data_IF_113465127418
#
_entry.id   IF_113465127418
#
_cell.length_a   1.000
_cell.length_b   1.000
_cell.length_c   1.000
_cell.angle_alpha   90.00
_cell.angle_beta   90.00
_cell.angle_gamma   90.00
#
_symmetry.space_group_name_H-M   'P 1'
#
loop_
_entity.id
_entity.type
_entity.pdbx_description
1 polymer ?
#
# COMPACT_ATOMS: atom_id res chain seq x y z
N UNK A 1 26.29 -20.94 -33.46
CA UNK A 1 26.44 -20.77 -32.50
C UNK A 1 25.60 -20.98 -31.50
N UNK A 2 25.80 -21.49 -30.56
CA UNK A 2 24.99 -22.06 -29.31
C UNK A 2 24.80 -20.69 -28.67
N UNK A 3 23.10 -20.17 -28.39
CA UNK A 3 22.60 -19.26 -27.21
C UNK A 3 23.15 -19.73 -26.17
N UNK A 4 23.59 -19.10 -25.40
CA UNK A 4 23.55 -19.22 -24.15
C UNK A 4 22.12 -19.45 -23.33
N UNK A 5 21.94 -20.79 -22.87
CA UNK A 5 20.73 -20.92 -22.26
C UNK A 5 21.01 -20.64 -20.69
N UNK A 6 20.46 -19.35 -20.93
CA UNK A 6 19.88 -18.67 -19.32
C UNK A 6 18.91 -19.34 -18.39
N UNK A 7 20.02 -19.91 -18.15
CA UNK A 7 19.50 -20.54 -16.52
C UNK A 7 18.50 -19.49 -15.81
N UNK A 8 16.98 -19.95 -15.61
CA UNK A 8 16.44 -19.15 -15.27
C UNK A 8 16.78 -19.17 -13.64
N UNK A 9 17.18 -18.16 -13.19
CA UNK A 9 17.41 -17.69 -12.02
C UNK A 9 16.30 -16.96 -11.17
N UNK A 10 16.12 -16.68 -10.05
CA UNK A 10 15.70 -16.32 -8.85
C UNK A 10 15.59 -14.99 -9.27
N UNK A 11 14.63 -14.02 -9.32
CA UNK A 11 15.35 -12.74 -9.34
C UNK A 11 15.26 -12.18 -10.81
N UNK A 12 15.17 -13.27 -11.82
CA UNK A 12 15.14 -12.71 -13.29
C UNK A 12 14.05 -12.20 -13.67
N UNK A 13 13.44 -12.08 -14.96
CA UNK A 13 12.26 -11.96 -15.25
C UNK A 13 11.38 -13.42 -15.64
N UNK A 14 10.36 -13.77 -15.59
CA UNK A 14 9.79 -15.27 -15.91
C UNK A 14 9.40 -15.20 -17.27
N UNK A 15 10.17 -15.62 -18.10
CA UNK A 15 9.68 -15.61 -19.85
C UNK A 15 8.37 -16.50 -20.04
N UNK A 16 8.00 -17.23 -19.33
CA UNK A 16 6.33 -17.35 -19.25
C UNK A 16 4.96 -16.58 -19.08
N UNK A 17 5.53 -15.48 -18.61
CA UNK A 17 4.69 -14.60 -18.44
C UNK A 17 4.77 -13.29 -19.56
N UNK A 18 3.54 -13.34 -20.58
CA UNK A 18 3.05 -11.80 -21.36
C UNK A 18 4.49 -12.08 -22.36
N UNK A 19 5.35 -11.08 -22.83
CA UNK A 19 6.32 -10.62 -23.43
C UNK A 19 7.67 -10.50 -22.82
N UNK A 20 8.36 -11.92 -22.67
CA UNK A 20 9.70 -12.25 -21.80
C UNK A 20 9.40 -11.37 -20.18
N UNK A 21 7.90 -11.58 -19.76
CA UNK A 21 8.12 -11.32 -18.14
C UNK A 21 7.71 -10.18 -18.03
N UNK A 22 7.20 -9.67 -19.23
CA UNK A 22 6.98 -8.19 -19.41
C UNK A 22 5.21 -7.93 -19.95
N UNK A 23 4.39 -7.14 -19.45
CA UNK A 23 3.02 -6.60 -19.99
C UNK A 23 2.83 -5.27 -19.97
N UNK A 24 3.00 -4.87 -21.05
CA UNK A 24 2.67 -2.78 -20.90
C UNK A 24 1.39 -3.03 -21.81
N UNK A 25 0.94 -1.43 -21.15
CA UNK A 25 -0.80 -1.38 -21.13
C UNK A 25 -0.45 0.59 -22.19
N UNK A 26 -1.11 0.33 -23.25
CA UNK A 26 -2.76 -0.32 -23.12
C UNK A 26 -2.07 -1.05 -24.26
N UNK A 27 -3.05 -2.16 -24.11
CA UNK A 27 -2.94 -3.62 -25.12
C UNK A 27 -4.23 -3.60 -25.66
N UNK A 28 -4.79 -4.63 -26.90
CA UNK A 28 -5.35 -3.68 -27.94
C UNK A 28 -7.04 -4.28 -27.32
N UNK A 29 -7.22 -5.18 -26.43
CA UNK A 29 -8.49 -5.34 -25.33
C UNK A 29 -8.59 -4.23 -24.03
N UNK A 30 -7.62 -3.77 -23.95
CA UNK A 30 -7.82 -2.80 -22.93
C UNK A 30 -7.07 -1.43 -23.00
N UNK A 31 -8.21 -0.17 -23.45
CA UNK A 31 -7.69 1.20 -23.97
C UNK A 31 -6.86 1.75 -22.82
N UNK A 32 -7.05 1.51 -21.54
CA UNK A 32 -6.54 1.63 -20.04
C UNK A 32 -4.77 1.69 -20.15
N UNK A 33 -4.43 2.30 -18.83
CA UNK A 33 -2.74 2.25 -18.98
C UNK A 33 -2.42 2.06 -17.03
N UNK A 34 -3.44 3.45 -16.36
CA UNK A 34 -3.00 3.73 -15.13
C UNK A 34 -3.31 2.11 -14.34
N UNK A 35 -2.46 1.46 -14.48
CA UNK A 35 -2.25 0.67 -13.39
C UNK A 35 -2.41 1.28 -11.77
N UNK A 36 -2.93 0.49 -10.67
CA UNK A 36 -3.28 0.93 -9.73
C UNK A 36 -2.83 -0.63 -8.65
N UNK A 37 -3.45 -1.25 -8.19
CA UNK A 37 -3.47 -2.54 -7.47
C UNK A 37 -3.24 -3.61 -8.01
N UNK A 38 -2.61 -4.76 -7.59
CA UNK A 38 -2.37 -5.76 -8.16
C UNK A 38 -2.93 -7.20 -7.15
N UNK A 39 -3.29 -8.37 -7.56
CA UNK A 39 -3.54 -9.56 -6.31
C UNK A 39 -3.71 -10.99 -7.45
N UNK A 40 -2.48 -11.99 -6.64
CA UNK A 40 -2.72 -13.34 -7.16
C UNK A 40 -3.74 -13.80 -6.77
N UNK A 41 -4.49 -14.54 -7.04
CA UNK A 41 -5.43 -15.76 -6.91
C UNK A 41 -4.58 -17.32 -6.76
N UNK A 42 -5.74 -17.93 -5.66
CA UNK A 42 -5.38 -19.29 -5.87
C UNK A 42 -4.48 -20.26 -7.12
N UNK A 43 -5.39 -19.95 -8.16
CA UNK A 43 -5.56 -20.79 -9.77
C UNK A 43 -4.52 -20.00 -10.38
N UNK A 44 -3.69 -18.90 -9.55
CA UNK A 44 -2.52 -18.34 -10.24
C UNK A 44 -2.92 -17.55 -11.41
N UNK A 45 -4.05 -17.17 -11.45
CA UNK A 45 -4.44 -16.03 -11.85
C UNK A 45 -4.63 -14.54 -11.45
N UNK A 46 -4.56 -13.23 -11.86
CA UNK A 46 -3.89 -12.27 -11.32
C UNK A 46 -4.82 -11.40 -11.55
N UNK A 47 -5.49 -10.21 -10.83
CA UNK A 47 -6.36 -9.37 -10.45
C UNK A 47 -5.77 -7.97 -10.72
N UNK A 48 -5.91 -7.16 -11.63
CA UNK A 48 -5.23 -5.91 -11.90
C UNK A 48 -6.11 -4.89 -11.85
N UNK A 49 -6.09 -3.88 -11.44
CA UNK A 49 -6.81 -2.50 -11.10
C UNK A 49 -6.09 -2.11 -12.43
N UNK A 50 -7.24 -1.08 -13.05
CA UNK A 50 -6.87 0.43 -13.79
C UNK A 50 -7.75 1.20 -14.33
N UNK A 51 -7.19 2.62 -14.20
CA UNK A 51 -8.50 3.44 -14.82
C UNK A 51 -8.36 2.86 -16.79
N UNK A 52 -9.42 3.45 -17.15
CA UNK A 52 -9.65 3.23 -18.68
C UNK A 52 -9.32 5.03 -19.39
N UNK A 53 -8.53 4.90 -20.04
CA UNK A 53 -8.22 6.32 -20.71
C UNK A 53 -8.41 7.62 -19.75
N UNK A 54 -7.20 8.28 -19.93
CA UNK A 54 -6.56 9.52 -19.44
C UNK A 54 -7.60 10.08 -19.21
N UNK A 55 -8.81 10.33 -18.70
CA UNK A 55 -9.72 11.55 -18.72
C UNK A 55 -10.24 11.82 -17.30
N UNK A 56 -10.59 12.92 -16.33
CA UNK A 56 -11.48 13.17 -15.45
C UNK A 56 -12.77 12.18 -15.40
N UNK A 57 -13.00 11.18 -14.80
CA UNK A 57 -14.31 10.82 -14.55
C UNK A 57 -13.93 9.40 -15.23
N UNK A 58 -12.51 9.30 -15.89
CA UNK A 58 -12.95 7.82 -16.55
C UNK A 58 -13.29 6.72 -15.62
N UNK A 59 -13.77 5.39 -16.47
CA UNK A 59 -14.02 4.26 -15.62
C UNK A 59 -12.83 3.89 -14.83
N UNK A 60 -12.56 3.29 -13.46
CA UNK A 60 -11.74 2.23 -13.19
C UNK A 60 -12.40 0.64 -12.78
N UNK A 61 -11.45 0.11 -13.83
CA UNK A 61 -11.69 -1.40 -13.59
C UNK A 61 -10.90 -2.48 -13.03
N UNK A 62 -11.13 -3.90 -12.71
CA UNK A 62 -10.50 -4.56 -12.47
C UNK A 62 -10.33 -5.94 -13.92
N UNK A 63 -9.25 -5.87 -14.15
CA UNK A 63 -9.01 -6.71 -15.12
C UNK A 63 -8.53 -8.43 -14.81
N UNK A 64 -9.20 -9.17 -15.22
CA UNK A 64 -8.53 -10.18 -14.65
C UNK A 64 -7.60 -11.40 -15.63
N UNK A 65 -6.39 -11.49 -15.32
CA UNK A 65 -5.15 -12.21 -16.28
C UNK A 65 -5.16 -13.73 -15.70
N UNK A 66 -4.89 -14.26 -17.00
CA UNK A 66 -4.48 -15.75 -16.98
C UNK A 66 -3.14 -15.72 -16.34
N UNK A 67 -2.23 -16.87 -15.76
CA UNK A 67 -0.55 -17.14 -15.27
C UNK A 67 -0.05 -16.79 -16.31
N UNK A 68 -0.27 -16.93 -18.06
CA UNK A 68 0.31 -16.38 -18.88
C UNK A 68 0.18 -14.87 -18.93
N UNK A 69 -0.50 -14.40 -18.59
CA UNK A 69 -0.59 -12.45 -19.05
C UNK A 69 -1.73 -12.37 -19.96
N UNK A 70 -2.07 -13.22 -20.47
CA UNK A 70 -2.87 -12.82 -21.30
C UNK A 70 -4.33 -12.44 -20.87
N UNK A 71 -5.44 -12.08 -21.13
CA UNK A 71 -6.97 -11.45 -20.64
C UNK A 71 -7.92 -12.67 -20.62
N UNK A 72 -8.69 -12.82 -19.43
CA UNK A 72 -9.34 -13.69 -19.49
C UNK A 72 -10.93 -13.16 -19.23
N UNK A 73 -11.14 -12.90 -20.88
CA UNK A 73 -12.33 -12.45 -21.40
C UNK A 73 -13.60 -13.04 -20.70
N UNK A 74 -13.77 -14.18 -20.09
CA UNK A 74 -14.58 -15.32 -19.32
C UNK A 74 -15.31 -13.97 -18.03
N UNK A 75 -14.13 -13.32 -17.48
CA UNK A 75 -14.25 -12.66 -16.32
C UNK A 75 -15.49 -11.68 -16.57
N UNK A 76 -16.45 -11.29 -15.21
CA UNK A 76 -17.64 -10.31 -15.65
C UNK A 76 -18.46 -10.63 -16.33
N UNK A 77 -18.64 -12.00 -17.19
CA UNK A 77 -19.17 -12.81 -17.86
C UNK A 77 -19.88 -11.73 -19.07
N UNK A 78 -19.51 -10.97 -19.52
CA UNK A 78 -19.84 -10.40 -20.70
C UNK A 78 -18.77 -10.36 -21.78
N UNK A 79 -18.03 -10.93 -21.82
CA UNK A 79 -16.80 -11.31 -22.85
C UNK A 79 -15.51 -9.88 -22.88
N UNK A 80 -16.08 -9.19 -22.09
CA UNK A 80 -14.66 -8.27 -21.73
C UNK A 80 -13.38 -8.28 -21.00
N UNK A 81 -13.36 -9.48 -20.60
CA UNK A 81 -12.37 -9.48 -19.26
C UNK A 81 -12.55 -8.54 -18.16
N UNK A 82 -13.31 -7.74 -18.24
CA UNK A 82 -13.17 -6.47 -17.24
C UNK A 82 -14.75 -6.16 -16.12
N UNK A 83 -14.60 -6.18 -14.67
CA UNK A 83 -15.08 -5.50 -14.08
C UNK A 83 -15.17 -4.06 -14.01
N UNK A 84 -16.32 -3.10 -14.12
CA UNK A 84 -16.39 -1.52 -13.47
C UNK A 84 -16.97 -1.44 -12.47
N UNK A 85 -15.85 -0.74 -11.95
CA UNK A 85 -16.19 -0.46 -10.17
C UNK A 85 -17.02 0.85 -9.88
N UNK A 86 -18.17 0.76 -9.41
CA UNK A 86 -19.40 1.73 -9.67
C UNK A 86 -19.30 2.42 -7.98
N UNK A 87 -18.85 3.13 -7.99
CA UNK A 87 -19.51 3.42 -6.38
C UNK A 87 -20.82 4.41 -6.51
N UNK A 88 -21.40 4.79 -7.13
CA UNK A 88 -22.72 5.39 -7.03
C UNK A 88 -22.79 7.54 -7.51
N UNK A 89 -21.30 7.53 -7.68
CA UNK A 89 -21.36 8.79 -7.83
C UNK A 89 -20.79 9.54 -9.67
N UNK A 90 -21.67 9.53 -10.38
CA UNK A 90 -21.40 9.70 -11.53
C UNK A 90 -19.82 10.85 -11.58
N UNK A 91 -19.20 10.78 -12.40
CA UNK A 91 -18.01 12.42 -12.77
C UNK A 91 -17.19 12.37 -11.52
N UNK A 92 -17.10 10.90 -10.17
CA UNK A 92 -16.08 11.32 -9.44
C UNK A 92 -15.01 10.58 -10.11
N UNK A 93 -13.78 11.32 -9.59
CA UNK A 93 -12.56 10.67 -9.95
C UNK A 93 -12.15 9.74 -8.90
N UNK A 94 -11.63 8.42 -9.21
CA UNK A 94 -11.73 7.35 -8.35
C UNK A 94 -10.25 6.77 -8.45
N UNK A 95 -9.63 6.09 -7.74
CA UNK A 95 -8.55 5.72 -7.56
C UNK A 95 -8.76 4.23 -6.68
N UNK A 96 -7.93 2.98 -7.13
CA UNK A 96 -8.00 2.10 -6.44
C UNK A 96 -6.68 1.87 -5.76
N UNK A 97 -6.78 1.68 -4.37
CA UNK A 97 -5.48 1.43 -3.27
C UNK A 97 -5.50 -0.10 -3.58
N UNK A 98 -6.32 -0.51 -3.11
CA UNK A 98 -6.17 -2.20 -2.67
C UNK A 98 -7.25 -3.40 -3.34
N UNK A 99 -7.11 -3.74 -3.16
CA UNK A 99 -7.80 -5.68 -4.09
C UNK A 99 -7.37 -6.49 -2.53
N UNK A 100 -8.49 -7.01 -2.06
CA UNK A 100 -8.11 -8.27 -1.02
C UNK A 100 -9.42 -9.43 -1.26
N UNK A 101 -8.72 -10.75 -1.18
CA UNK A 101 -9.29 -11.43 -1.34
C UNK A 101 -10.37 -11.98 -0.04
N UNK A 102 -11.44 -11.63 0.41
CA UNK A 102 -11.77 -12.28 1.81
C UNK A 102 -12.48 -14.08 2.18
N UNK A 103 -12.40 -13.90 3.50
CA UNK A 103 -12.07 -15.50 3.97
C UNK A 103 -13.93 -16.46 3.22
N UNK A 104 -14.39 -15.59 3.08
CA UNK A 104 -15.65 -16.14 2.51
C UNK A 104 -15.69 -16.33 0.53
N UNK A 105 -14.82 -16.24 -0.25
CA UNK A 105 -14.01 -16.19 -1.18
C UNK A 105 -14.72 -14.99 -1.78
N UNK A 106 -15.36 -14.05 -1.51
CA UNK A 106 -15.68 -12.78 -1.96
C UNK A 106 -14.48 -11.91 -2.34
N UNK A 107 -14.81 -10.36 -2.57
CA UNK A 107 -13.62 -9.93 -3.03
C UNK A 107 -14.10 -8.37 -2.46
N UNK A 108 -13.28 -7.57 -1.49
CA UNK A 108 -13.14 -6.16 -1.14
C UNK A 108 -12.27 -4.87 -2.55
N UNK A 109 -12.81 -3.89 -3.07
CA UNK A 109 -12.07 -3.14 -3.43
C UNK A 109 -12.32 -1.91 -2.45
N UNK A 110 -11.19 -1.41 -2.42
CA UNK A 110 -10.90 -0.03 -1.35
C UNK A 110 -9.99 0.73 -2.35
N UNK A 111 -10.75 2.45 -2.35
CA UNK A 111 -9.82 3.27 -2.83
C UNK A 111 -10.39 4.71 -2.45
N UNK A 112 -9.65 6.22 -3.05
CA UNK A 112 -10.54 6.93 -3.17
C UNK A 112 -11.06 7.44 -3.62
N UNK A 113 -11.96 8.27 -3.40
CA UNK A 113 -12.78 9.47 -4.59
C UNK A 113 -13.14 10.68 -4.11
N UNK A 114 -12.85 11.44 -5.70
CA UNK A 114 -12.53 13.19 -5.42
C UNK A 114 -14.03 13.28 -6.46
N UNK A 115 -15.26 14.24 -5.64
CA UNK A 115 -15.94 14.92 -6.50
C UNK A 115 -16.46 16.31 -5.88
N UNK A 116 -16.03 17.41 -5.96
CA UNK A 116 -16.26 18.46 -4.89
C UNK A 116 -17.71 19.23 -4.95
N UNK A 117 -18.17 19.46 -3.68
CA UNK A 117 -17.34 19.26 -2.54
C UNK A 117 -16.94 17.81 -1.98
N UNK A 118 -17.25 16.87 -2.77
CA UNK A 118 -17.47 15.60 -1.51
C UNK A 118 -16.05 15.11 -2.23
N UNK A 119 -15.01 14.08 -1.06
CA UNK A 119 -13.98 12.95 -1.15
C UNK A 119 -14.05 12.40 0.06
N UNK A 120 -13.72 11.30 -0.16
CA UNK A 120 -13.73 10.26 0.46
C UNK A 120 -12.42 8.83 0.42
N UNK A 121 -13.11 8.19 1.26
CA UNK A 121 -12.93 6.63 0.77
C UNK A 121 -13.47 5.87 0.48
N UNK A 122 -13.85 4.63 -0.41
CA UNK A 122 -14.80 4.14 -0.80
C UNK A 122 -14.37 1.96 -0.74
N UNK A 123 -15.15 1.75 -0.18
CA UNK A 123 -15.05 0.21 -0.22
C UNK A 123 -16.52 -0.78 -1.49
N UNK A 124 -16.07 -1.28 -2.16
CA UNK A 124 -17.04 -2.17 -3.13
C UNK A 124 -16.96 -3.67 -2.39
N UNK A 125 -17.94 -3.85 -1.93
CA UNK A 125 -17.85 -5.64 -2.08
C UNK A 125 -18.33 -6.51 -2.77
N UNK A 126 -17.43 -7.31 -3.58
CA UNK A 126 -17.91 -8.53 -4.32
C UNK A 126 -18.31 -9.74 -4.17
N UNK A 127 -19.04 -10.62 -4.38
CA UNK A 127 -19.39 -11.92 -3.90
C UNK A 127 -18.10 -12.47 -5.03
N UNK A 128 -17.92 -14.19 -4.70
CA UNK A 128 -17.10 -15.04 -5.53
C UNK A 128 -17.25 -14.89 -6.89
N UNK A 129 -18.37 -14.83 -7.54
CA UNK A 129 -18.61 -14.78 -8.62
C UNK A 129 -18.38 -13.24 -9.92
N UNK A 130 -17.65 -12.51 -8.61
CA UNK A 130 -17.81 -11.21 -9.32
C UNK A 130 -19.27 -10.15 -9.14
N UNK A 131 -20.23 -10.60 -9.27
CA UNK A 131 -21.48 -10.30 -8.47
C UNK A 131 -21.33 -9.25 -7.36
N UNK A 132 -21.55 -8.02 -7.49
CA UNK A 132 -21.78 -6.87 -6.46
C UNK A 132 -22.72 -7.72 -5.26
N UNK A 133 -22.20 -7.75 -4.28
CA UNK A 133 -23.25 -8.26 -2.77
C UNK A 133 -23.66 -6.86 -2.51
N UNK A 134 -24.95 -6.68 -2.89
CA UNK A 134 -25.68 -5.95 -2.01
C UNK A 134 -26.12 -5.80 -0.74
N UNK A 135 -25.96 -7.00 0.29
CA UNK A 135 -25.81 -6.66 1.22
C UNK A 135 -24.46 -5.85 2.29
N UNK A 136 -23.97 -5.56 1.72
CA UNK A 136 -22.53 -4.59 2.01
C UNK A 136 -23.17 -3.04 2.00
N UNK A 137 -22.64 -2.24 2.78
CA UNK A 137 -23.16 -1.04 2.98
C UNK A 137 -24.08 -0.41 2.26
N UNK A 138 -24.39 0.01 1.20
CA UNK A 138 -25.46 0.65 0.49
C UNK A 138 -25.38 0.12 -0.99
N UNK A 139 -26.03 -0.95 -1.01
CA UNK A 139 -26.24 -1.69 -2.01
C UNK A 139 -24.71 -1.87 -2.96
N UNK A 140 -23.88 -2.54 -1.82
CA UNK A 140 -22.53 -3.23 -2.09
C UNK A 140 -21.55 -2.00 -2.33
N UNK A 141 -22.05 -1.07 -1.55
CA UNK A 141 -20.91 -0.06 -2.15
C UNK A 141 -20.53 1.33 -0.16
N UNK A 142 -19.82 0.84 0.33
CA UNK A 142 -19.37 2.20 1.44
C UNK A 142 -18.72 2.75 1.26
N UNK A 143 -19.12 3.91 1.18
CA UNK A 143 -18.44 5.69 1.44
C UNK A 143 -18.61 6.14 2.76
N UNK A 144 -17.11 6.70 2.62
CA UNK A 144 -16.54 6.82 3.76
C UNK A 144 -16.01 8.38 3.80
N UNK A 145 -17.00 9.59 3.95
CA UNK A 145 -16.24 10.30 3.15
C UNK A 145 -15.63 11.29 4.49
N UNK A 146 -14.73 12.12 3.46
CA UNK A 146 -13.90 12.87 5.04
C UNK A 146 -14.52 13.55 5.73
N UNK A 147 -15.25 14.58 5.12
CA UNK A 147 -16.22 15.60 5.95
C UNK A 147 -17.08 14.54 6.88
N UNK A 148 -17.46 13.41 7.52
CA UNK A 148 -18.27 12.82 8.41
C UNK A 148 -16.98 12.49 9.62
N UNK A 149 -15.89 12.03 9.31
CA UNK A 149 -14.83 11.71 9.95
C UNK A 149 -14.54 12.62 11.16
N UNK A 150 -14.88 13.78 10.87
CA UNK A 150 -14.53 15.11 11.63
C UNK A 150 -15.96 15.87 12.16
N UNK A 151 -16.98 14.54 12.46
CA UNK A 151 -18.52 14.86 12.96
C UNK A 151 -18.57 15.25 14.17
N UNK A 152 -19.26 16.02 14.57
CA UNK A 152 -18.77 16.47 16.49
C UNK A 152 -19.43 15.83 17.41
N UNK A 153 -20.09 14.49 16.66
CA UNK A 153 -19.74 13.05 18.09
C UNK A 153 -18.65 12.46 18.34
N UNK A 154 -17.80 12.72 17.21
CA UNK A 154 -16.45 12.64 17.66
C UNK A 154 -15.71 13.62 18.67
N UNK A 155 -15.56 13.78 19.59
CA UNK A 155 -14.61 14.25 20.48
C UNK A 155 -13.80 13.66 21.37
N UNK A 156 -12.39 14.10 20.29
CA UNK A 156 -11.04 13.87 20.85
C UNK A 156 -11.24 13.22 22.58
N UNK A 157 -10.67 12.43 23.35
CA UNK A 157 -10.36 12.22 24.79
C UNK A 157 -9.88 13.13 25.66
N UNK A 158 -9.61 14.25 24.65
CA UNK A 158 -9.56 15.92 25.79
C UNK A 158 -10.06 17.07 25.11
N UNK A 159 -11.23 16.34 24.91
CA UNK A 159 -13.16 17.75 24.18
C UNK A 159 -12.54 18.09 22.96
N UNK A 160 -12.06 17.64 22.63
CA UNK A 160 -11.66 18.53 21.22
C UNK A 160 -12.13 18.59 20.06
N UNK A 161 -13.30 19.13 19.45
CA UNK A 161 -13.70 18.70 18.42
C UNK A 161 -12.79 18.03 17.08
N UNK A 162 -12.82 17.58 16.23
CA UNK A 162 -12.39 16.84 15.11
C UNK A 162 -12.94 17.52 13.78
N UNK A 163 -11.68 18.04 12.84
CA UNK A 163 -12.60 18.14 11.33
C UNK A 163 -11.57 17.27 10.40
N UNK A 164 -12.69 16.96 9.34
CA UNK A 164 -12.26 16.35 8.23
C UNK A 164 -10.88 16.95 7.80
N UNK A 165 -9.83 16.25 7.41
CA UNK A 165 -8.59 17.69 6.26
C UNK A 165 -9.32 17.19 4.46
N UNK A 166 -10.13 18.33 4.13
CA UNK A 166 -10.05 18.16 2.63
C UNK A 166 -8.50 17.63 2.39
N UNK A 167 -8.46 16.89 1.41
CA UNK A 167 -7.10 17.03 0.57
C UNK A 167 -6.56 18.21 -0.66
N UNK A 168 -7.76 18.37 -0.56
CA UNK A 168 -8.42 19.92 -1.72
C UNK A 168 -7.06 21.23 -1.23
N UNK A 169 -7.13 21.26 0.39
CA UNK A 169 -6.40 22.50 0.77
C UNK A 169 -5.09 22.46 0.06
N UNK A 170 -4.84 23.60 -0.28
CA UNK A 170 -3.46 23.98 -1.38
C UNK A 170 -2.76 24.68 -0.22
N UNK A 171 -2.32 24.24 1.06
CA UNK A 171 -1.22 24.57 2.01
C UNK A 171 -0.63 22.89 1.79
N UNK A 172 0.60 23.13 0.95
CA UNK A 172 2.39 22.97 1.73
C UNK A 172 2.25 21.68 2.38
N UNK A 173 1.50 20.37 2.79
CA UNK A 173 1.50 19.18 3.00
C UNK A 173 2.33 18.73 1.69
N UNK A 174 2.85 17.82 1.13
CA UNK A 174 3.58 16.86 0.53
C UNK A 174 2.37 16.14 0.27
N UNK A 175 2.25 16.31 -1.11
CA UNK A 175 0.85 15.81 -1.54
C UNK A 175 1.53 14.15 -1.78
N UNK A 176 1.55 13.23 -0.61
CA UNK A 176 2.08 11.62 -1.29
C UNK A 176 1.51 11.11 -2.19
N UNK A 177 2.51 11.64 -3.43
CA UNK A 177 1.90 10.96 -5.07
C UNK A 177 1.77 9.70 -4.42
N UNK A 178 0.89 8.97 -5.09
CA UNK A 178 0.95 7.72 -4.90
C UNK A 178 1.00 6.74 -3.34
N UNK A 179 0.59 7.80 -2.70
CA UNK A 179 0.41 7.07 -1.12
C UNK A 179 -0.83 6.20 -0.85
N UNK A 180 -0.26 4.86 -1.36
CA UNK A 180 -1.41 3.67 -1.44
C UNK A 180 -1.70 3.20 0.47
N UNK A 181 -0.68 4.02 1.81
CA UNK A 181 -1.13 3.71 3.19
C UNK A 181 -2.24 3.80 3.76
N UNK A 182 -3.60 4.22 3.01
CA UNK A 182 -4.73 3.46 3.52
C UNK A 182 -4.73 2.06 3.18
N UNK A 183 -4.58 1.20 4.30
CA UNK A 183 -5.17 -0.51 4.14
C UNK A 183 -6.54 -0.67 4.60
N UNK A 184 -7.46 -1.32 3.48
CA UNK A 184 -7.89 -2.32 4.30
C UNK A 184 -7.45 -3.52 4.19
N UNK A 185 -7.93 -4.09 5.55
CA UNK A 185 -7.73 -5.51 6.05
C UNK A 185 -8.91 -6.05 6.29
N UNK A 186 -9.08 -7.65 6.22
CA UNK A 186 -10.56 -8.11 6.63
C UNK A 186 -9.58 -9.24 7.76
N UNK A 187 -10.41 -9.40 8.56
CA UNK A 187 -10.22 -10.25 9.58
C UNK A 187 -10.56 -12.10 9.19
N UNK A 188 -10.54 -12.90 10.15
CA UNK A 188 -11.02 -13.97 10.21
C UNK A 188 -12.81 -13.66 10.78
N UNK A 189 -13.02 -12.39 11.66
CA UNK A 189 -14.62 -12.56 11.89
C UNK A 189 -14.83 -11.32 11.19
N UNK A 190 -14.42 -11.29 10.14
CA UNK A 190 -14.88 -9.95 9.20
C UNK A 190 -14.71 -8.85 9.23
N UNK A 191 -14.38 -8.27 10.38
CA UNK A 191 -13.57 -7.09 10.71
C UNK A 191 -12.80 -6.24 9.30
N UNK A 192 -13.38 -4.72 9.22
CA UNK A 192 -12.54 -4.40 7.83
C UNK A 192 -11.53 -2.97 8.82
N UNK A 193 -10.16 -2.64 8.96
CA UNK A 193 -10.03 -1.62 8.94
C UNK A 193 -9.40 -0.42 8.04
N UNK A 194 -9.54 0.49 8.52
CA UNK A 194 -9.21 1.67 7.60
C UNK A 194 -8.26 2.83 7.92
N UNK A 195 -7.22 3.09 7.52
CA UNK A 195 -6.83 4.27 7.90
C UNK A 195 -6.60 5.72 7.15
N UNK A 196 -6.98 6.63 8.09
CA UNK A 196 -6.74 8.24 7.72
C UNK A 196 -6.29 9.02 8.56
N UNK A 197 -6.62 10.47 8.13
CA UNK A 197 -5.98 11.77 9.29
C UNK A 197 -7.34 12.57 9.38
N UNK A 198 -7.36 13.03 10.40
CA UNK A 198 -8.20 14.30 11.01
C UNK A 198 -7.61 14.99 11.50
N UNK A 199 -7.95 16.28 11.15
CA UNK A 199 -7.53 17.95 11.44
C UNK A 199 -8.10 18.27 13.08
N UNK A 200 -7.85 18.31 13.69
CA UNK A 200 -8.43 19.26 15.12
C UNK A 200 -8.76 20.11 15.16
N UNK A 201 -9.23 21.55 15.92
CA UNK A 201 -9.69 22.61 15.86
C UNK A 201 -8.34 23.40 16.28
N UNK A 202 -7.65 22.68 16.55
CA UNK A 202 -5.94 23.83 16.60
C UNK A 202 -5.57 23.65 15.60
N UNK A 203 -5.34 22.62 14.45
CA UNK A 203 -5.26 22.37 13.22
C UNK A 203 -4.00 21.60 13.19
N UNK A 204 -4.11 20.88 14.42
CA UNK A 204 -3.60 19.96 14.61
C UNK A 204 -3.58 18.14 13.54
N UNK A 205 -2.72 17.58 12.54
CA UNK A 205 -3.71 16.73 12.13
C UNK A 205 -2.81 15.21 13.04
N UNK A 206 -3.74 14.67 12.82
CA UNK A 206 -3.45 13.43 13.77
C UNK A 206 -3.96 11.91 13.07
N UNK A 207 -3.53 10.86 12.63
CA UNK A 207 -3.85 9.38 11.81
C UNK A 207 -5.12 8.97 13.48
N UNK A 208 -5.40 8.20 12.65
CA UNK A 208 -6.68 7.69 13.05
C UNK A 208 -6.86 6.55 12.49
N UNK A 209 -7.05 5.13 12.64
CA UNK A 209 -7.35 3.85 12.50
C UNK A 209 -8.91 3.83 12.65
N UNK A 210 -9.56 3.33 12.01
CA UNK A 210 -11.30 2.97 11.69
C UNK A 210 -11.92 1.36 11.51
N UNK A 211 -12.38 1.00 11.88
CA UNK A 211 -12.99 -0.39 12.49
C UNK A 211 -14.51 -0.60 11.54
N UNK A 212 -14.83 -1.09 10.80
CA UNK A 212 -16.02 -1.33 10.37
C UNK A 212 -16.00 -3.21 10.47
N UNK A 213 -17.45 -3.41 10.60
CA UNK A 213 -18.38 -4.62 10.58
C UNK A 213 -18.18 -5.44 8.75
N UNK A 214 -18.22 -6.50 8.95
CA UNK A 214 -18.30 -6.89 7.64
C UNK A 214 -19.35 -6.63 6.51
N UNK A 215 -20.58 -6.06 7.27
CA UNK A 215 -21.56 -5.27 6.01
C UNK A 215 -21.22 -4.10 6.26
N UNK A 216 -19.98 -3.50 6.08
CA UNK A 216 -19.82 -1.87 6.04
C UNK A 216 -20.02 -1.11 7.11
N UNK A 217 -21.10 -1.33 7.80
CA UNK A 217 -21.36 -0.35 9.20
C UNK A 217 -20.33 -0.07 10.02
N UNK A 218 -20.55 0.90 10.78
CA UNK A 218 -19.40 1.41 11.62
C UNK A 218 -19.28 0.52 12.82
N UNK A 219 -18.11 -0.14 13.11
CA UNK A 219 -17.79 -1.05 14.65
C UNK A 219 -17.52 -0.27 15.92
N UNK A 220 -19.16 0.53 16.61
CA UNK A 220 -19.06 1.19 17.69
C UNK A 220 -18.57 0.27 18.51
N UNK A 221 -17.92 -1.03 18.76
CA UNK A 221 -17.53 -1.55 19.54
C UNK A 221 -15.63 -1.52 19.57
N UNK A 222 -15.26 -0.73 18.53
CA UNK A 222 -13.87 -0.60 18.52
C UNK A 222 -13.74 0.64 18.98
N UNK A 223 -13.03 1.35 20.59
CA UNK A 223 -12.96 2.63 21.17
C UNK A 223 -14.73 3.09 21.58
N UNK A 224 -15.25 2.46 21.45
CA UNK A 224 -16.51 3.28 21.50
C UNK A 224 -17.30 4.04 20.34
N UNK A 225 -16.25 4.46 19.72
CA UNK A 225 -16.64 5.59 18.54
C UNK A 225 -16.72 4.84 17.18
N UNK A 226 -15.71 3.32 17.04
CA UNK A 226 -15.30 2.93 15.84
C UNK A 226 -14.23 3.25 15.13
N UNK A 227 -12.99 3.99 15.97
CA UNK A 227 -11.78 4.23 14.99
C UNK A 227 -10.96 4.97 16.66
N UNK A 228 -9.92 4.52 16.42
CA UNK A 228 -8.84 5.34 17.74
C UNK A 228 -7.70 6.36 16.83
N UNK A 229 -7.67 7.48 17.25
CA UNK A 229 -6.74 8.24 17.28
C UNK A 229 -5.27 8.00 17.72
N UNK A 230 -4.82 8.01 16.72
CA UNK A 230 -2.73 7.52 17.07
C UNK A 230 -2.28 8.71 17.78
N UNK A 231 -2.14 8.65 19.09
CA UNK A 231 -1.61 9.45 20.23
C UNK A 231 -0.23 8.55 20.72
N UNK A 232 1.39 9.43 20.18
CA UNK A 232 2.50 9.70 20.24
C UNK A 232 2.78 9.74 21.92
N UNK A 233 2.54 8.89 22.59
CA UNK A 233 2.49 9.56 24.13
C UNK A 233 4.49 9.97 24.33
N UNK A 234 4.60 11.13 24.95
CA UNK A 234 6.06 10.73 25.62
C UNK A 234 6.49 11.50 24.67
N UNK A 235 5.97 12.22 23.49
CA UNK A 235 6.63 12.67 22.14
C UNK A 235 6.05 14.10 21.94
N UNK A 236 6.70 14.96 21.81
CA UNK A 236 6.44 16.36 21.46
C UNK A 236 6.40 16.74 19.62
N UNK A 237 5.09 16.09 19.38
CA UNK A 237 4.96 16.18 18.23
C UNK A 237 3.39 17.11 17.31
N UNK A 238 3.54 17.47 16.62
CA UNK A 238 2.85 18.83 15.75
C UNK A 238 1.98 18.02 15.18
N UNK A 239 2.16 17.05 14.35
CA UNK A 239 1.19 16.23 13.26
C UNK A 239 2.16 14.93 12.89
N UNK A 240 0.91 13.95 13.21
CA UNK A 240 1.35 12.51 12.50
C UNK A 240 0.39 11.94 11.39
N UNK A 241 0.52 11.28 10.62
CA UNK A 241 -0.17 10.68 9.82
C UNK A 241 0.11 9.22 9.75
N UNK A 242 -0.88 8.83 9.23
CA UNK A 242 -0.91 6.82 9.57
C UNK A 242 -0.79 6.67 7.87
N UNK A 243 0.07 5.64 7.72
CA UNK A 243 0.71 4.92 6.25
C UNK A 243 0.13 3.59 5.95
N UNK A 244 -0.12 3.25 6.96
CA UNK A 244 -0.22 1.44 7.23
C UNK A 244 -0.51 0.92 8.03
N UNK A 245 -1.72 -0.75 7.75
CA UNK A 245 -2.34 -1.11 9.03
C UNK A 245 -1.81 -2.88 8.95
N UNK A 246 -2.01 -3.19 10.11
CA UNK A 246 -1.83 -4.82 9.92
C UNK A 246 -2.41 -5.22 10.94
N UNK A 247 -3.01 -6.42 11.17
CA UNK A 247 -4.34 -6.48 12.36
C UNK A 247 -3.55 -8.32 12.51
N UNK A 248 -3.60 -8.29 13.52
CA UNK A 248 -2.83 -9.77 14.27
C UNK A 248 -3.98 -11.05 14.33
N UNK A 249 -3.85 -12.06 14.26
CA UNK A 249 -4.96 -13.35 14.67
C UNK A 249 -5.51 -13.16 15.98
N UNK A 250 -5.11 -12.47 17.22
CA UNK A 250 -5.84 -12.47 18.52
C UNK A 250 -6.70 -10.97 18.46
N UNK A 251 -6.58 -10.34 17.46
CA UNK A 251 -7.29 -8.75 16.94
C UNK A 251 -6.80 -7.44 17.20
N UNK A 252 -5.21 -7.88 17.35
CA UNK A 252 -4.79 -6.70 17.63
C UNK A 252 -4.60 -5.70 16.74
N UNK A 253 -4.29 -4.27 16.64
CA UNK A 253 -4.33 -3.77 15.17
C UNK A 253 -2.81 -2.78 15.58
N UNK A 254 -2.08 -3.23 14.54
CA UNK A 254 -0.99 -2.38 14.48
C UNK A 254 -1.10 -1.17 13.56
N UNK A 255 -0.69 -0.01 13.52
CA UNK A 255 -0.94 1.24 12.79
C UNK A 255 0.39 2.14 12.60
N UNK A 256 0.95 2.17 11.10
CA UNK A 256 2.29 2.84 10.90
C UNK A 256 2.30 3.97 10.21
N UNK A 257 2.82 5.11 10.29
CA UNK A 257 2.85 6.26 9.75
C UNK A 257 3.99 7.24 10.26
N UNK A 258 4.15 8.08 9.64
CA UNK A 258 4.94 9.47 9.98
C UNK A 258 4.27 10.36 11.05
N UNK A 259 5.76 11.34 11.71
CA UNK A 259 5.60 11.82 12.57
C UNK A 259 6.49 13.60 12.31
N UNK A 260 5.76 14.80 12.51
CA UNK A 260 6.68 15.88 12.84
C UNK A 260 6.77 16.84 14.05
N UNK A 261 8.20 17.12 14.54
CA UNK A 261 8.20 17.46 15.43
C UNK A 261 8.27 19.21 15.19
N UNK A 262 7.86 19.62 16.45
CA UNK A 262 7.18 20.95 16.94
C UNK A 262 7.97 22.26 16.15
N UNK A 263 9.43 21.85 16.32
CA UNK A 263 10.49 22.64 15.54
C UNK A 263 10.49 22.82 14.03
N UNK A 264 9.93 21.72 13.25
CA UNK A 264 10.29 21.79 11.97
C UNK A 264 11.12 20.98 11.18
N UNK A 265 12.29 20.60 12.43
CA UNK A 265 14.15 20.02 12.34
C UNK A 265 14.18 18.63 12.86
N UNK A 266 13.00 18.10 12.75
CA UNK A 266 12.94 16.33 12.88
C UNK A 266 11.50 16.04 13.15
N UNK A 267 11.66 14.58 13.02
CA UNK A 267 10.47 13.54 13.24
C UNK A 267 10.78 11.92 12.88
N UNK A 268 9.92 11.28 12.48
CA UNK A 268 10.18 9.70 12.39
C UNK A 268 8.92 9.04 11.51
N UNK A 269 9.20 7.89 12.10
CA UNK A 269 8.19 7.06 12.00
C UNK A 269 7.80 6.43 12.94
N UNK A 270 6.55 6.11 13.09
CA UNK A 270 6.16 4.67 14.37
C UNK A 270 5.13 3.83 14.05
N UNK A 271 5.32 2.64 14.75
CA UNK A 271 4.49 1.66 14.82
C UNK A 271 3.76 1.81 16.55
N UNK A 272 2.73 1.96 15.73
CA UNK A 272 1.31 1.90 17.00
C UNK A 272 0.40 0.76 17.83
N UNK A 273 0.39 0.03 18.59
CA UNK A 273 -0.34 -1.05 18.57
C UNK A 273 -1.63 -1.27 19.48
N UNK A 274 -2.54 -1.49 18.72
CA UNK A 274 -3.99 -1.51 19.85
C UNK A 274 -4.90 -2.23 20.18
N UNK A 275 -5.18 -2.70 21.09
CA UNK A 275 -6.25 -3.99 21.36
C UNK A 275 -7.00 -4.29 20.37
N UNK A 276 -7.56 -5.52 20.77
CA UNK A 276 -8.97 -5.74 19.96
C UNK A 276 -10.15 -4.84 20.29
N UNK A 277 -10.31 -3.74 21.10
CA UNK A 277 -10.95 -3.02 21.21
C UNK A 277 -10.84 -1.63 21.58
N UNK A 278 -9.52 -1.16 20.50
CA UNK A 278 -9.04 -0.04 19.99
C UNK A 278 -8.91 0.17 20.96
N UNK A 279 -7.95 0.35 22.11
CA UNK A 279 -7.31 0.92 22.95
C UNK A 279 -5.83 0.54 22.65
N UNK A 280 -4.87 1.82 23.44
CA UNK A 280 -3.90 1.46 23.28
C UNK A 280 -2.82 0.56 24.20
N UNK A 281 -2.39 -0.58 23.40
CA UNK A 281 -1.80 -2.01 23.86
C UNK A 281 -0.50 -1.51 24.80
N UNK A 282 -0.52 -1.11 25.98
CA UNK A 282 1.10 -0.72 26.63
C UNK A 282 2.06 -2.09 26.73
N UNK A 283 1.59 -3.37 26.41
CA UNK A 283 2.28 -4.38 26.33
C UNK A 283 3.48 -4.78 24.84
N UNK A 284 3.15 -3.46 23.92
CA UNK A 284 3.53 -2.96 22.86
C UNK A 284 4.51 -2.22 23.05
N UNK A 285 5.75 -2.30 23.84
CA UNK A 285 6.81 -1.81 24.16
C UNK A 285 6.20 -0.55 24.56
N UNK A 286 5.08 -0.33 25.77
CA UNK A 286 4.68 0.76 26.11
C UNK A 286 3.66 1.32 25.00
N UNK A 287 3.22 0.77 23.94
CA UNK A 287 2.04 0.94 23.21
C UNK A 287 2.69 1.32 21.85
N UNK A 288 4.02 2.28 21.46
CA UNK A 288 4.36 2.77 20.11
C UNK A 288 5.86 2.89 20.16
N UNK A 289 6.03 2.26 19.28
CA UNK A 289 7.21 1.89 18.50
C UNK A 289 7.97 3.15 17.48
N UNK A 290 9.59 4.11 17.81
CA UNK A 290 9.17 5.24 16.86
C UNK A 290 10.67 4.95 16.59
N UNK A 291 10.97 5.39 15.35
CA UNK A 291 12.73 5.50 14.41
C UNK A 291 12.36 6.89 14.29
N UNK A 292 13.55 7.74 15.00
CA UNK A 292 13.58 9.21 14.92
C UNK A 292 14.68 8.91 13.54
N UNK A 293 14.57 10.05 12.71
CA UNK A 293 15.13 10.34 11.83
C UNK A 293 15.29 12.21 11.53
N UNK A 294 15.93 12.97 10.63
CA UNK A 294 15.44 14.12 10.49
C UNK A 294 14.36 13.91 9.27
N UNK A 295 13.88 14.84 9.02
CA UNK A 295 12.62 14.86 7.89
C UNK A 295 12.70 14.24 6.52
N UNK A 296 11.30 13.71 6.19
CA UNK A 296 10.93 13.04 4.99
C UNK A 296 11.47 11.36 5.46
N UNK A 297 10.74 10.98 6.52
CA UNK A 297 10.79 9.66 6.52
C UNK A 297 9.20 9.01 6.49
N UNK A 298 8.81 7.89 5.70
CA UNK A 298 7.51 7.70 5.19
C UNK A 298 7.61 5.90 6.09
N UNK A 299 6.65 5.15 6.34
CA UNK A 299 6.56 4.20 6.71
C UNK A 299 5.25 3.83 5.84
N UNK A 300 6.11 3.07 4.84
CA UNK A 300 4.89 2.46 3.88
C UNK A 300 3.94 1.21 4.20
N UNK A 301 4.59 0.67 4.65
CA UNK A 301 4.47 -1.19 5.06
C UNK A 301 4.44 -1.92 6.27
N UNK A 302 3.76 -2.41 6.94
CA UNK A 302 3.96 -3.26 7.85
C UNK A 302 2.97 -4.92 7.64
N UNK A 303 4.28 -6.50 7.44
CA UNK A 303 3.78 -7.30 7.43
C UNK A 303 4.28 -8.09 8.80
N UNK A 304 3.11 -8.50 9.30
CA UNK A 304 3.02 -9.83 10.11
C UNK A 304 3.53 -10.81 10.14
N UNK A 305 4.36 -11.95 10.44
CA UNK A 305 4.43 -13.37 10.47
C UNK A 305 3.81 -13.80 11.18
N UNK A 306 2.77 -14.84 10.70
CA UNK A 306 2.04 -15.30 11.78
C UNK A 306 2.57 -16.49 12.57
N UNK A 307 4.13 -17.06 12.23
CA UNK A 307 4.00 -18.24 12.90
C UNK A 307 4.94 -18.08 14.17
N UNK A 308 5.36 -16.47 14.46
CA UNK A 308 6.23 -15.89 15.49
C UNK A 308 5.44 -14.20 16.21
N UNK A 309 4.56 -13.75 15.31
CA UNK A 309 4.03 -12.92 15.49
C UNK A 309 4.99 -11.33 15.42
N UNK A 310 6.72 -11.96 14.27
CA UNK A 310 7.18 -10.69 14.28
C UNK A 310 7.00 -9.72 13.25
N UNK A 311 7.12 -8.17 13.25
CA UNK A 311 6.53 -7.48 12.58
C UNK A 311 7.42 -6.65 11.82
N UNK A 312 7.40 -6.98 10.19
CA UNK A 312 8.56 -5.83 9.47
C UNK A 312 7.81 -5.16 9.30
N UNK A 313 8.32 -3.56 9.52
CA UNK A 313 7.96 -2.10 8.90
C UNK A 313 8.81 -1.71 7.83
N UNK A 314 8.70 -1.47 6.49
CA UNK A 314 9.47 -0.87 5.44
C UNK A 314 8.97 0.40 4.93
N UNK A 315 10.00 1.42 4.32
CA UNK A 315 9.55 2.69 3.98
C UNK A 315 10.94 3.44 3.14
N UNK A 316 11.26 4.64 3.79
CA UNK A 316 11.93 5.07 3.31
C UNK A 316 12.52 6.66 4.57
N UNK A 317 13.46 6.76 4.28
CA UNK A 317 14.33 8.06 5.02
C UNK A 317 15.38 9.27 4.23
N UNK A 318 15.22 10.14 4.36
CA UNK A 318 16.52 11.14 3.67
C UNK A 318 17.29 11.50 4.37
N UNK A 319 18.74 10.68 4.09
CA UNK A 319 20.10 10.65 4.73
C UNK A 319 20.95 11.07 3.82
N UNK A 320 21.95 11.62 4.64
CA UNK A 320 23.36 11.96 3.43
C UNK A 320 22.75 12.52 1.87
N UNK A 321 21.69 13.32 2.20
CA UNK A 321 21.34 14.18 0.91
C UNK A 321 20.31 13.05 0.15
N UNK A 322 20.39 11.89 -0.44
CA UNK A 322 19.60 11.13 -0.81
C UNK A 322 18.50 10.55 0.09
N UNK A 323 17.22 9.58 -0.45
CA UNK A 323 16.25 8.66 -0.35
C UNK A 323 17.15 7.82 -0.24
N UNK A 324 16.68 6.58 1.21
CA UNK A 324 17.45 5.31 1.29
C UNK A 324 16.21 4.62 1.69
N UNK A 325 15.85 3.43 1.00
CA UNK A 325 15.36 2.36 1.92
C UNK A 325 15.23 2.24 3.16
N UNK A 326 14.31 2.51 4.20
CA UNK A 326 14.43 1.67 5.53
C UNK A 326 13.32 0.67 5.50
N UNK A 327 14.09 -0.36 6.77
CA UNK A 327 13.04 -1.46 7.06
C UNK A 327 13.48 -1.71 8.66
N UNK A 328 13.03 -2.46 9.22
CA UNK A 328 12.92 -3.06 10.39
C UNK A 328 12.58 -4.00 11.03
N UNK A 329 13.08 -4.79 11.83
CA UNK A 329 11.53 -5.97 12.46
C UNK A 329 11.89 -5.84 13.90
N UNK A 330 10.67 -5.44 14.21
CA UNK A 330 9.74 -5.85 15.69
C UNK A 330 9.51 -7.34 16.02
N UNK A 331 10.06 -7.82 17.46
CA UNK A 331 9.16 -9.02 18.31
C UNK A 331 8.20 -8.58 17.95
N UNK A 332 7.11 -9.69 18.25
CA UNK A 332 5.38 -9.85 18.41
C UNK A 332 5.14 -8.42 20.08
N UNK A 333 6.31 -8.40 20.89
CA UNK A 333 6.37 -7.02 22.28
C UNK A 333 6.80 -5.95 21.71
N UNK A 334 6.88 -5.41 20.65
CA UNK A 334 7.68 -3.97 20.02
C UNK A 334 9.06 -3.99 20.13
N UNK A 335 9.65 -5.01 21.14
CA UNK A 335 11.05 -4.64 20.37
C UNK A 335 11.64 -5.26 19.33
N UNK A 336 13.02 -4.16 18.78
CA UNK A 336 13.70 -4.49 17.95
C UNK A 336 14.21 -5.82 17.48
N UNK A 337 14.26 -6.86 16.54
CA UNK A 337 14.81 -8.15 16.54
C UNK A 337 15.78 -7.97 16.48
N UNK A 338 16.88 -8.49 17.16
CA UNK A 338 17.96 -8.43 17.48
C UNK A 338 19.02 -9.47 16.36
N UNK A 339 18.24 -10.66 15.56
CA UNK A 339 18.59 -11.21 14.08
C UNK A 339 18.67 -10.61 13.24
N UNK A 340 18.01 -9.37 13.06
CA UNK A 340 17.82 -8.53 11.71
C UNK A 340 18.25 -7.11 11.93
N UNK A 341 19.37 -6.76 11.73
CA UNK A 341 20.23 -5.66 11.43
C UNK A 341 20.91 -5.41 12.82
N UNK A 342 21.20 -6.31 13.48
CA UNK A 342 21.52 -6.67 15.08
C UNK A 342 20.93 -5.44 15.76
N UNK A 343 19.18 -5.43 15.78
CA UNK A 343 18.54 -4.78 16.37
C UNK A 343 18.78 -3.35 15.97
N UNK A 344 18.70 -3.11 15.16
CA UNK A 344 18.38 -1.32 14.21
C UNK A 344 18.13 -1.33 13.15
N UNK A 345 17.28 -0.23 13.13
CA UNK A 345 16.61 -0.29 11.20
C UNK A 345 18.20 -0.33 10.32
N UNK A 346 17.49 -0.63 9.34
CA UNK A 346 18.46 -1.27 8.52
C UNK A 346 18.03 0.18 7.35
N UNK A 347 18.79 1.05 6.61
CA UNK A 347 19.08 1.67 5.42
C UNK A 347 19.57 1.32 4.55
N UNK A 348 19.23 1.57 3.67
CA UNK A 348 19.40 0.62 1.95
C UNK A 348 19.57 2.11 0.63
N UNK A 349 20.63 1.49 0.86
CA UNK A 349 21.27 2.39 -0.86
C UNK A 349 21.70 1.54 -1.78
N UNK A 350 20.61 1.21 -2.13
CA UNK A 350 21.43 0.18 -3.18
C UNK A 350 21.61 0.64 -4.83
N UNK A 351 21.24 1.66 -4.61
CA UNK A 351 21.63 2.41 -5.99
C UNK A 351 22.14 4.09 -5.55
N UNK A 352 22.88 4.19 -6.64
CA UNK A 352 23.45 5.95 -6.31
C UNK A 352 22.37 7.09 -6.37
N UNK A 353 21.37 6.54 -6.96
CA UNK A 353 20.24 7.94 -7.24
C UNK A 353 19.38 7.65 -5.42
N UNK A 354 19.88 6.62 -4.83
CA UNK A 354 18.58 6.44 -3.54
C UNK A 354 17.40 5.78 -4.11
N UNK A 355 16.50 5.70 -3.28
CA UNK A 355 15.65 4.15 -3.03
C UNK A 355 14.62 4.46 -2.25
N UNK A 356 13.32 4.28 -2.31
CA UNK A 356 12.03 3.68 -1.74
C UNK A 356 11.55 2.36 -1.43
N UNK A 357 11.38 2.46 -0.18
CA UNK A 357 10.79 0.93 -0.60
C UNK A 357 9.10 1.36 0.06
N UNK A 358 8.39 0.39 -0.80
CA UNK A 358 6.95 0.55 -1.20
C UNK A 358 6.22 -0.59 -0.68
N UNK A 359 6.55 -1.92 -0.94
CA UNK A 359 6.12 -3.38 -0.69
C UNK A 359 7.19 -3.89 -0.04
N UNK A 360 6.55 -4.86 0.92
CA UNK A 360 7.62 -5.93 1.37
C UNK A 360 6.53 -7.33 1.55
N UNK A 361 7.32 -8.23 1.33
CA UNK A 361 6.27 -9.98 1.88
C UNK A 361 7.26 -10.72 2.46
N UNK A 362 6.85 -10.93 3.76
CA UNK A 362 7.68 -11.89 4.80
C UNK A 362 7.55 -13.31 4.22
N UNK A 363 8.65 -14.04 3.99
CA UNK A 363 8.60 -14.99 3.27
C UNK A 363 8.58 -15.98 4.67
N UNK A 364 7.96 -17.89 4.27
CA UNK A 364 7.83 -18.41 5.85
C UNK A 364 9.10 -18.69 6.34
N UNK A 365 10.80 -18.32 5.41
CA UNK A 365 11.95 -18.54 6.12
C UNK A 365 12.36 -17.72 6.67
N UNK A 366 11.97 -16.65 6.59
CA UNK A 366 11.98 -14.93 7.58
C UNK A 366 12.46 -14.29 6.85
N UNK A 367 12.94 -14.60 4.93
CA UNK A 367 13.68 -13.72 3.94
C UNK A 367 12.17 -13.25 3.30
N UNK A 368 13.01 -11.53 3.60
CA UNK A 368 11.94 -10.30 2.88
C UNK A 368 11.41 -10.16 1.11
N UNK A 369 10.96 -10.26 0.51
CA UNK A 369 11.02 -9.36 -0.84
C UNK A 369 10.29 -8.20 -0.77
N UNK A 370 11.32 -6.87 -0.98
CA UNK A 370 11.13 -5.72 -1.41
C UNK A 370 11.01 -5.41 -2.15
N UNK A 371 10.30 -4.30 -2.41
CA UNK A 371 10.26 -3.71 -4.27
C UNK A 371 9.74 -2.27 -4.02
N UNK A 372 10.33 -1.55 -4.73
CA UNK A 372 10.12 0.10 -4.64
C UNK A 372 10.64 1.20 -5.72
N UNK A 373 10.27 2.63 -5.48
CA UNK A 373 11.28 2.54 -6.56
C UNK A 373 12.63 3.90 -6.42
N UNK A 374 13.67 3.75 -7.30
CA UNK A 374 14.36 4.21 -7.10
C UNK A 374 14.41 6.01 -7.30
N UNK A 375 15.40 6.80 -7.26
CA UNK A 375 15.74 8.21 -6.96
C UNK A 375 15.54 8.93 -5.88
N UNK A 376 15.29 10.47 -6.00
CA UNK A 376 14.67 11.55 -4.86
C UNK A 376 13.22 11.38 -4.81
N UNK A 377 12.91 11.02 -5.65
CA UNK A 377 10.93 12.02 -5.96
C UNK A 377 10.47 10.85 -7.05
N UNK A 378 8.89 11.44 -6.92
CA UNK A 378 8.17 10.72 -8.06
C UNK A 378 8.45 11.26 -9.49
N UNK A 379 8.50 10.65 -10.22
CA UNK A 379 8.64 10.63 -11.80
C UNK A 379 9.51 11.74 -11.97
N UNK A 380 10.81 11.06 -11.68
CA UNK A 380 12.21 11.61 -11.90
C UNK A 380 13.14 11.06 -13.27
N UNK A 381 13.64 11.50 -13.45
CA UNK A 381 14.72 10.71 -14.89
C UNK A 381 15.36 9.41 -14.16
N UNK A 382 16.05 9.22 -12.63
CA UNK A 382 16.14 8.25 -12.03
C UNK A 382 14.91 7.43 -12.07
N UNK A 383 13.76 7.72 -12.00
CA UNK A 383 13.39 6.61 -11.49
C UNK A 383 12.69 5.16 -11.73
N UNK A 384 13.16 3.94 -11.43
CA UNK A 384 13.48 2.82 -12.00
C UNK A 384 12.75 2.08 -10.73
N UNK A 385 12.18 0.81 -11.24
CA UNK A 385 11.47 -0.40 -10.59
C UNK A 385 12.57 -0.92 -9.59
N UNK A 386 12.65 -1.30 -8.13
CA UNK A 386 13.86 -1.90 -7.58
C UNK A 386 13.46 -3.00 -6.93
N UNK A 387 13.55 -4.62 -7.31
CA UNK A 387 13.11 -5.12 -6.26
C UNK A 387 14.69 -6.14 -5.44
N UNK A 388 14.22 -6.12 -4.43
CA UNK A 388 15.04 -6.97 -3.46
C UNK A 388 14.88 -8.07 -2.67
N UNK A 389 15.38 -9.21 -2.51
CA UNK A 389 15.48 -10.46 -1.59
C UNK A 389 16.39 -10.26 -0.40
N UNK A 390 16.24 -9.62 0.85
CA UNK A 390 16.80 -9.99 2.24
C UNK A 390 16.59 -11.13 3.00
N UNK A 391 17.66 -11.64 3.24
CA UNK A 391 17.85 -12.65 4.25
C UNK A 391 17.18 -12.21 5.64
N UNK A 392 16.75 -13.47 6.39
CA UNK A 392 16.28 -12.70 7.73
C UNK A 392 17.19 -11.97 9.12
N UNK A 393 18.53 -11.68 8.82
CA UNK A 393 19.79 -11.38 9.22
C UNK A 393 19.53 -9.64 8.77
N UNK A 394 18.82 -9.28 7.57
CA UNK A 394 18.72 -7.73 6.69
C UNK A 394 20.11 -7.82 6.04
N UNK A 395 20.78 -8.88 5.40
CA UNK A 395 21.80 -8.85 4.09
C UNK A 395 20.55 -9.26 3.27
N UNK A 396 21.74 -8.89 2.21
CA UNK A 396 21.11 -8.95 0.42
C UNK A 396 21.39 -10.85 0.27
N UNK A 397 20.32 -11.45 0.05
CA UNK A 397 20.38 -12.77 -1.23
C UNK A 397 21.05 -12.77 -1.94
N UNK A 398 22.40 -13.25 -2.29
CA UNK A 398 22.96 -13.32 -3.20
C UNK A 398 22.31 -14.54 -4.30
N UNK A 399 21.59 -15.21 -3.81
CA UNK A 399 20.95 -16.42 -5.35
C UNK A 399 20.07 -15.28 -5.93
N UNK A 400 19.47 -14.50 -5.10
CA UNK A 400 18.54 -13.59 -6.28
C UNK A 400 19.14 -12.90 -7.16
N UNK A 401 18.99 -12.54 -8.31
CA UNK A 401 19.70 -12.20 -9.18
C UNK A 401 21.07 -12.10 -9.37
N UNK A 402 21.67 -13.02 -8.51
CA UNK A 402 23.73 -12.99 -8.11
C UNK A 402 23.97 -12.27 -7.08
N UNK A 403 22.90 -10.82 -6.89
CA UNK A 403 23.55 -9.68 -5.82
C UNK A 403 22.67 -9.39 -4.93
N UNK A 404 21.14 -9.87 -4.93
CA UNK A 404 20.53 -9.69 -4.14
C UNK A 404 19.34 -9.09 -4.52
N UNK A 405 19.58 -8.29 -5.64
CA UNK A 405 18.34 -7.28 -5.89
C UNK A 405 18.13 -7.31 -7.47
N UNK A 406 17.23 -6.73 -8.12
CA UNK A 406 17.13 -6.48 -9.68
C UNK A 406 16.72 -5.22 -9.79
N UNK A 407 17.14 -4.22 -11.18
CA UNK A 407 16.41 -3.29 -11.41
C UNK A 407 15.57 -3.21 -12.60
N UNK A 408 14.24 -3.25 -13.11
CA UNK A 408 13.28 -3.02 -14.08
C UNK A 408 13.60 -1.89 -14.18
N UNK A 409 14.03 -1.39 -15.81
CA UNK A 409 14.58 -0.05 -16.61
C UNK A 409 13.91 -0.11 -17.89
N UNK A 410 13.36 0.19 -18.51
CA UNK A 410 12.87 0.65 -19.13
C UNK A 410 13.69 2.11 -20.50
N UNK A 411 14.23 1.15 -21.47
CA UNK A 411 15.17 2.69 -21.78
C UNK A 411 14.70 3.88 -22.22
N UNK A 412 13.46 3.88 -22.41
CA UNK A 412 13.10 5.54 -22.91
C UNK A 412 11.61 6.03 -21.93
N UNK A 413 11.48 5.79 -20.55
CA UNK A 413 10.54 5.96 -19.93
C UNK A 413 11.36 6.16 -18.51
N UNK A 414 10.80 6.41 -17.48
CA UNK A 414 11.07 6.08 -16.08
C UNK A 414 9.28 5.38 -15.37
N UNK A 415 10.24 4.84 -14.44
CA UNK A 415 9.12 3.38 -14.06
C UNK A 415 9.00 3.74 -12.79
N UNK A 416 7.69 3.96 -11.89
CA UNK A 416 7.67 3.71 -10.90
C UNK A 416 6.64 2.68 -10.69
N UNK A 417 6.72 2.39 -9.27
CA UNK A 417 5.99 0.78 -8.54
C UNK A 417 4.85 0.97 -7.96
N UNK A 418 3.56 0.73 -8.27
CA UNK A 418 2.72 0.86 -7.61
C UNK A 418 1.81 -0.29 -6.75
N UNK A 419 2.22 -1.41 -7.10
CA UNK A 419 2.19 -2.04 -6.11
C UNK A 419 2.52 -3.42 -6.50
N UNK A 420 2.96 -4.70 -5.56
CA UNK A 420 3.35 -5.91 -5.42
C UNK A 420 2.57 -6.90 -4.64
N UNK A 421 2.79 -8.31 -5.39
CA UNK A 421 1.79 -9.28 -4.87
C UNK A 421 3.23 -10.46 -4.86
N UNK A 422 2.75 -11.74 -4.10
CA UNK A 422 3.29 -12.62 -4.55
C UNK A 422 2.33 -14.06 -5.05
N UNK A 423 2.66 -14.57 -6.15
CA UNK A 423 2.06 -16.28 -6.21
C UNK A 423 2.24 -17.14 -5.45
N UNK A 424 1.21 -18.39 -5.49
CA UNK A 424 1.21 -19.06 -4.03
C UNK A 424 2.79 -19.98 -4.80
N UNK A 425 3.53 -19.96 -5.67
CA UNK A 425 4.67 -20.90 -6.09
C UNK A 425 6.03 -19.94 -6.02
N UNK A 426 5.84 -18.91 -5.54
CA UNK A 426 6.85 -18.05 -4.88
C UNK A 426 7.06 -16.43 -5.79
N UNK A 427 6.55 -16.80 -7.05
CA UNK A 427 7.28 -15.92 -8.23
C UNK A 427 6.33 -14.13 -7.97
N UNK A 428 7.13 -13.23 -8.03
CA UNK A 428 6.63 -11.95 -7.56
C UNK A 428 6.14 -11.09 -9.12
N UNK A 429 4.68 -11.22 -8.13
CA UNK A 429 4.52 -9.90 -9.89
C UNK A 429 4.45 -8.62 -9.23
N UNK A 430 5.10 -7.47 -9.87
CA UNK A 430 4.64 -6.17 -9.93
C UNK A 430 3.85 -5.70 -10.46
N UNK A 431 3.45 -4.59 -10.72
CA UNK A 431 2.37 -3.34 -11.50
C UNK A 431 2.97 -1.82 -11.47
N UNK A 432 2.99 -0.94 -12.07
CA UNK A 432 3.73 0.08 -11.89
C UNK A 432 3.30 0.75 -13.43
N UNK A 433 3.49 2.36 -13.20
CA UNK A 433 3.56 3.08 -14.59
C UNK A 433 4.94 3.66 -14.89
N UNK A 434 5.14 3.70 -16.60
CA UNK A 434 5.66 4.32 -17.46
C UNK A 434 5.71 5.55 -17.67
N UNK A 435 6.32 6.60 -17.01
CA UNK A 435 6.37 8.34 -17.66
C UNK A 435 7.66 8.49 -17.91
N UNK A 436 7.11 9.68 -18.92
CA UNK A 436 8.06 10.32 -20.39
C UNK A 436 7.91 11.77 -20.05
N UNK A 437 9.13 12.28 -20.33
CA UNK A 437 8.99 13.96 -19.82
C UNK A 437 7.95 14.69 -21.08
N UNK A 438 7.66 15.55 -20.94
CA UNK A 438 6.60 16.55 -21.40
C UNK A 438 6.90 17.90 -21.58
N UNK A 439 6.54 18.81 -22.27
CA UNK A 439 6.99 20.50 -21.94
C UNK A 439 6.98 21.37 -20.50
N UNK A 440 6.12 20.41 -19.96
CA UNK A 440 5.16 21.11 -19.24
C UNK A 440 5.30 20.09 -17.85
N UNK A 441 5.26 19.23 -17.67
CA UNK A 441 5.84 17.73 -16.72
C UNK A 441 5.50 16.42 -17.14
N UNK A 442 6.14 15.72 -16.14
CA UNK A 442 6.30 14.23 -16.31
C UNK A 442 4.80 13.87 -16.80
N UNK A 443 4.34 13.38 -17.95
CA UNK A 443 3.24 12.68 -18.39
C UNK A 443 3.22 11.48 -18.13
N UNK A 444 2.00 10.85 -17.59
CA UNK A 444 2.14 8.70 -17.90
C UNK A 444 1.59 8.59 -19.37
N UNK A 445 3.13 7.49 -19.71
CA UNK A 445 2.77 7.02 -20.99
C UNK A 445 2.28 5.81 -20.91
N UNK A 446 1.88 4.81 -19.99
CA UNK A 446 1.61 3.28 -19.85
C UNK A 446 1.88 2.92 -18.46
N UNK A 447 1.40 1.91 -18.56
CA UNK A 447 1.48 0.71 -17.28
C UNK A 447 2.23 -0.63 -18.00
N UNK A 448 2.42 -1.23 -16.57
CA UNK A 448 3.52 -2.37 -16.58
C UNK A 448 2.78 -3.41 -15.80
N UNK A 449 2.98 -4.66 -15.82
CA UNK A 449 2.50 -5.68 -15.48
C UNK A 449 4.30 -6.66 -15.40
N UNK A 450 5.43 -6.66 -14.20
CA UNK A 450 6.23 -7.69 -14.74
C UNK A 450 6.07 -9.10 -13.48
N UNK A 451 6.62 -10.21 -13.82
CA UNK A 451 6.92 -10.99 -13.25
C UNK A 451 7.81 -11.70 -13.09
N UNK A 452 8.52 -11.83 -11.69
CA UNK A 452 10.11 -12.80 -11.35
C UNK A 452 9.99 -14.06 -11.08
N UNK A 453 10.91 -14.64 -11.24
CA UNK A 453 10.99 -15.83 -10.72
C UNK A 453 11.28 -15.97 -9.46
N UNK A 454 11.23 -16.92 -8.57
CA UNK A 454 11.54 -16.77 -7.17
C UNK A 454 12.90 -17.64 -6.43
#
# INVERSE_FOLDING_TARGET
MTQPTHTATAGTLDPSFADEGVLKFPIPEISGFYTQAILTLPNKQILLSLELSGGLGSPTVIARLNENGSLDTDFGGNGSGLVEIRIGMEDARQDVRNIYRLSDGGWLVMGSYSKSPNSGLYLVRYREDWQLDESFGEKGVRLVPYATMGNPRYVGLDGEALESSDEDSSTGAPRASGNKGATALQQLNGKIFLTHVVTTKSGQIKGIVLRLNSDGSTDYTFNELGFAIIELEGIDYRHNFTESVAVQMDGKVLVGGLFYLGDQNGGGVYVTRFDAMGRLDRSFNGGTVTVRNAIGSHLRTIEIREADGSIVAAGDAMRDGARNGMMFVLTEGGFFDFNFNRGQPLFSRLVPQGMEWWRCVLLADGSIIASGTTGNGFATEDAKVLTARLLPDGSLDPTFNGNGFTVFDEEVTFESMQDMTMMADGRIIECGLNWVETDFAPGIAGGWVIRYLA
#
